data_IF_009794716816
#
_entry.id   IF_009794716816
#
_cell.length_a   1.000
_cell.length_b   1.000
_cell.length_c   1.000
_cell.angle_alpha   90.00
_cell.angle_beta   90.00
_cell.angle_gamma   90.00
#
_symmetry.space_group_name_H-M   'P 1'
#
loop_
_entity.id
_entity.type
_entity.pdbx_description
1 polymer ?
#
# COMPACT_ATOMS: atom_id res chain seq x y z
N UNK A 1 0.22 24.54 -19.95
CA UNK A 1 -1.18 24.13 -19.82
C UNK A 1 -1.37 23.86 -18.56
N UNK A 2 -2.96 24.00 -17.79
CA UNK A 2 -3.42 24.15 -16.99
C UNK A 2 -3.66 21.84 -17.11
N UNK A 3 -2.97 21.75 -15.39
CA UNK A 3 -3.19 20.09 -15.09
C UNK A 3 -4.47 19.52 -14.97
N UNK A 4 -4.67 19.01 -15.84
CA UNK A 4 -6.00 18.22 -15.19
C UNK A 4 -6.31 17.53 -14.20
N UNK A 5 -7.54 17.90 -13.21
CA UNK A 5 -7.73 16.89 -12.38
C UNK A 5 -8.00 15.65 -12.25
N UNK A 6 -7.45 14.54 -11.85
CA UNK A 6 -8.06 13.27 -12.47
C UNK A 6 -8.83 12.99 -11.24
N UNK A 7 -8.63 12.99 -10.24
CA UNK A 7 -9.63 12.55 -8.81
C UNK A 7 -10.76 13.57 -8.68
N UNK A 8 -11.64 13.50 -8.23
CA UNK A 8 -12.57 14.72 -7.62
C UNK A 8 -12.48 13.76 -5.89
N UNK A 9 -13.08 14.66 -5.27
CA UNK A 9 -13.35 14.68 -3.97
C UNK A 9 -14.73 13.66 -3.73
N UNK A 10 -15.49 12.72 -3.09
CA UNK A 10 -16.38 11.96 -2.96
C UNK A 10 -16.36 11.09 -1.89
N UNK A 11 -17.46 11.07 -1.37
CA UNK A 11 -17.72 10.32 -0.25
C UNK A 11 -16.27 10.60 1.27
N UNK A 12 -15.80 11.20 1.39
CA UNK A 12 -14.08 10.92 1.87
C UNK A 12 -13.09 10.86 1.53
N UNK A 13 -13.17 9.97 -0.26
CA UNK A 13 -12.10 9.51 -0.95
C UNK A 13 -11.33 10.47 -2.56
N UNK A 14 -11.00 9.85 -2.77
CA UNK A 14 -10.38 10.23 -4.56
C UNK A 14 -11.06 9.41 -5.21
N UNK A 15 -11.93 9.84 -6.00
CA UNK A 15 -12.89 9.45 -7.16
C UNK A 15 -12.19 9.87 -8.04
N UNK A 16 -12.65 8.14 -9.31
CA UNK A 16 -12.18 8.60 -10.49
C UNK A 16 -13.36 8.06 -11.45
N UNK A 17 -13.63 7.85 -12.56
CA UNK A 17 -14.21 7.25 -13.86
C UNK A 17 -13.54 6.69 -14.92
N UNK A 18 -13.39 5.55 -14.57
CA UNK A 18 -12.52 4.90 -16.23
C UNK A 18 -11.31 5.37 -16.43
N UNK A 19 -10.59 5.49 -15.64
CA UNK A 19 -9.07 6.32 -14.75
C UNK A 19 -8.61 5.22 -15.92
N UNK A 20 -6.94 5.29 -16.38
CA UNK A 20 -5.86 5.05 -16.50
C UNK A 20 -4.93 4.28 -15.62
N UNK A 21 -4.85 5.48 -14.68
CA UNK A 21 -3.25 5.23 -14.23
C UNK A 21 -3.31 4.32 -13.34
N UNK A 22 -1.74 3.34 -13.39
CA UNK A 22 -1.84 1.81 -12.69
C UNK A 22 -0.64 2.09 -11.67
N UNK A 23 -0.83 1.65 -10.48
CA UNK A 23 -0.38 1.65 -9.18
C UNK A 23 0.09 2.94 -8.85
N UNK A 24 -1.14 3.55 -8.50
CA UNK A 24 -1.23 5.03 -7.77
C UNK A 24 -1.00 5.26 -6.35
N UNK A 25 -1.85 3.53 -5.88
CA UNK A 25 -1.79 3.67 -4.28
C UNK A 25 -1.45 2.68 -3.99
N UNK A 26 -0.86 2.82 -2.83
CA UNK A 26 -0.82 0.79 -2.38
C UNK A 26 -1.55 0.80 -0.80
N UNK A 27 -2.04 0.04 -0.56
CA UNK A 27 -2.34 -0.82 1.03
C UNK A 27 -1.38 -1.80 1.46
N UNK A 28 -0.73 -1.04 2.73
CA UNK A 28 -0.13 -1.66 3.27
C UNK A 28 -0.29 -2.72 4.11
N UNK A 29 0.08 -3.69 4.61
CA UNK A 29 -0.33 -4.99 5.61
C UNK A 29 1.01 -5.59 6.24
N UNK A 30 0.81 -5.77 7.56
CA UNK A 30 1.48 -6.21 8.35
C UNK A 30 2.82 -5.49 8.54
N UNK A 31 3.48 -4.75 8.01
CA UNK A 31 4.57 -3.75 8.05
C UNK A 31 4.63 -2.82 6.15
N UNK A 32 5.51 -2.14 6.51
CA UNK A 32 5.94 -1.44 5.04
C UNK A 32 6.40 -2.15 4.01
N UNK A 33 7.25 -3.35 4.45
CA UNK A 33 8.06 -3.84 3.15
C UNK A 33 7.15 -4.87 2.33
N UNK A 34 5.87 -5.15 3.28
CA UNK A 34 4.38 -5.94 2.12
C UNK A 34 3.01 -5.05 1.73
N UNK A 35 3.05 -5.17 0.44
CA UNK A 35 1.80 -3.94 0.29
C UNK A 35 1.07 -4.45 -1.04
N UNK A 36 -0.38 -4.44 -1.01
CA UNK A 36 -0.95 -4.20 -2.38
C UNK A 36 -1.00 -3.24 -3.02
N UNK A 37 -0.50 -3.03 -4.59
CA UNK A 37 -0.65 -1.87 -5.05
C UNK A 37 -1.73 -1.79 -6.22
N UNK A 38 -2.32 -0.94 -6.34
CA UNK A 38 -3.81 -0.76 -6.70
C UNK A 38 -3.76 0.47 -7.85
N UNK A 39 -4.74 0.15 -9.16
CA UNK A 39 -5.02 1.18 -9.71
C UNK A 39 -6.09 1.84 -10.03
N UNK A 40 -6.66 2.48 -11.35
CA UNK A 40 -7.67 3.24 -11.05
C UNK A 40 -8.77 2.12 -12.13
N UNK A 41 -8.36 0.94 -12.01
CA UNK A 41 -9.23 0.09 -12.82
C UNK A 41 -8.73 -1.48 -12.12
N UNK A 42 -9.14 -1.99 -11.93
CA UNK A 42 -9.14 -3.74 -10.97
C UNK A 42 -7.56 -4.05 -11.57
N UNK A 43 -6.64 -3.76 -11.79
CA UNK A 43 -5.46 -4.23 -12.11
C UNK A 43 -4.70 -4.01 -10.67
N UNK A 44 -3.99 -4.97 -9.95
CA UNK A 44 -3.39 -5.11 -8.54
C UNK A 44 -1.85 -6.18 -8.53
N UNK A 45 -0.76 -5.64 -8.17
CA UNK A 45 -0.01 -6.26 -7.83
C UNK A 45 0.00 -6.62 -6.07
N UNK A 46 0.72 -7.91 -5.61
CA UNK A 46 1.47 -8.06 -4.24
C UNK A 46 2.65 -7.41 -4.49
N UNK A 47 3.24 -6.99 -3.47
CA UNK A 47 4.86 -6.72 -3.48
C UNK A 47 5.36 -6.80 -2.22
N UNK A 48 6.38 -7.48 -2.13
CA UNK A 48 7.51 -8.07 -0.92
C UNK A 48 8.53 -8.03 -1.65
N UNK A 49 9.87 -7.41 -0.71
CA UNK A 49 11.08 -7.52 -1.08
C UNK A 49 11.80 -8.39 -2.38
N UNK A 50 11.42 -9.59 -2.29
CA UNK A 50 12.19 -10.50 -3.32
C UNK A 50 10.90 -11.18 -4.11
N UNK A 51 9.72 -10.62 -4.15
CA UNK A 51 8.73 -11.70 -4.11
C UNK A 51 7.58 -10.49 -4.54
N UNK A 52 7.05 -11.05 -6.33
CA UNK A 52 6.36 -9.49 -6.80
C UNK A 52 5.56 -10.84 -7.19
N UNK A 53 4.17 -10.56 -7.17
CA UNK A 53 3.08 -11.01 -8.47
C UNK A 53 1.86 -10.15 -8.36
N UNK A 54 1.43 -10.15 -10.07
CA UNK A 54 0.34 -9.48 -10.40
C UNK A 54 -0.73 -10.02 -10.37
N UNK A 55 -1.71 -9.68 -10.02
CA UNK A 55 -3.16 -10.02 -9.57
C UNK A 55 -4.02 -9.66 -10.90
N UNK A 56 -4.84 -10.16 -11.20
CA UNK A 56 -6.02 -10.36 -12.09
C UNK A 56 -7.48 -10.85 -11.67
N UNK A 57 -8.49 -10.64 -12.27
CA UNK A 57 -9.39 -11.33 -11.99
C UNK A 57 -10.15 -11.84 -13.24
N UNK A 58 -10.80 -12.68 -13.08
CA UNK A 58 -11.70 -13.18 -14.42
C UNK A 58 -12.96 -13.71 -13.58
N UNK A 59 -14.14 -12.83 -14.15
CA UNK A 59 -15.07 -12.63 -14.21
C UNK A 59 -16.53 -13.81 -15.30
N UNK A 60 -16.83 -14.55 -15.20
CA UNK A 60 -17.56 -15.80 -16.41
C UNK A 60 -16.57 -15.39 -17.41
N UNK A 61 -15.52 -15.78 -17.36
CA UNK A 61 -14.64 -16.01 -18.46
C UNK A 61 -14.18 -15.11 -19.15
N UNK A 62 -14.56 -13.62 -18.65
CA UNK A 62 -14.11 -12.14 -18.74
C UNK A 62 -13.35 -11.53 -17.83
N UNK A 63 -12.12 -11.11 -18.40
CA UNK A 63 -11.57 -10.06 -17.60
C UNK A 63 -12.12 -9.08 -16.47
N UNK A 64 -11.69 -8.99 -15.65
CA UNK A 64 -12.75 -7.79 -14.93
C UNK A 64 -12.27 -6.54 -15.12
N UNK A 65 -10.86 -6.56 -15.65
CA UNK A 65 -10.28 -4.58 -15.73
C UNK A 65 -10.19 -4.49 -17.41
N UNK A 66 -10.89 -5.34 -17.92
CA UNK A 66 -11.56 -5.00 -19.38
C UNK A 66 -13.11 -4.70 -19.25
N UNK A 67 -13.59 -3.99 -17.82
CA UNK A 67 -14.86 -3.78 -18.03
C UNK A 67 -15.27 -2.83 -18.97
N UNK A 68 -16.56 -2.61 -19.57
CA UNK A 68 -16.84 -1.27 -20.23
C UNK A 68 -17.00 -0.16 -19.48
N UNK A 69 -17.26 0.02 -18.41
CA UNK A 69 -17.15 1.35 -17.24
C UNK A 69 -16.59 0.96 -15.71
N UNK A 70 -15.75 1.67 -15.76
CA UNK A 70 -14.99 1.21 -14.50
C UNK A 70 -14.74 2.32 -13.48
N UNK A 71 -15.99 2.80 -12.05
CA UNK A 71 -16.14 3.46 -11.15
C UNK A 71 -15.15 2.95 -10.01
N UNK A 72 -14.20 3.99 -9.69
CA UNK A 72 -12.82 3.78 -8.83
C UNK A 72 -12.96 4.29 -7.54
N UNK A 73 -13.17 4.19 -6.54
CA UNK A 73 -12.48 4.69 -5.29
C UNK A 73 -11.68 4.98 -4.42
N UNK A 74 -10.69 5.60 -3.59
CA UNK A 74 -9.81 5.36 -2.79
C UNK A 74 -10.15 5.91 -1.11
N UNK A 75 -10.55 5.41 -0.12
CA UNK A 75 -10.16 6.16 1.35
C UNK A 75 -10.04 5.39 2.23
N UNK A 76 -9.00 6.07 3.03
CA UNK A 76 -8.58 5.02 4.28
C UNK A 76 -8.48 3.93 4.32
N UNK A 77 -7.16 3.52 3.28
CA UNK A 77 -6.16 2.62 2.93
C UNK A 77 -7.56 1.81 2.30
N UNK A 78 -8.76 1.65 1.86
CA UNK A 78 -9.44 0.90 1.04
C UNK A 78 -9.54 1.45 -0.41
N UNK A 79 -9.55 0.28 -1.46
CA UNK A 79 -9.69 0.48 -2.76
C UNK A 79 -11.31 -0.12 -3.21
N UNK A 80 -12.02 0.75 -3.47
CA UNK A 80 -12.94 0.46 -3.93
C UNK A 80 -13.65 0.51 -5.67
N UNK A 81 -13.93 -0.34 -6.33
CA UNK A 81 -14.47 -0.30 -7.66
C UNK A 81 -16.01 -0.72 -8.14
N UNK A 82 -16.86 0.42 -8.76
CA UNK A 82 -18.42 -0.38 -9.68
C UNK A 82 -17.60 -0.51 -10.61
N UNK A 83 -18.11 -1.67 -11.26
CA UNK A 83 -17.84 -2.06 -12.61
C UNK A 83 -19.32 -2.76 -13.42
N UNK A 84 -19.44 -2.05 -14.44
CA UNK A 84 -20.65 -2.82 -15.57
C UNK A 84 -20.08 -3.41 -17.08
N UNK A 85 -20.15 -3.85 -17.52
CA UNK A 85 -19.89 -5.10 -18.62
C UNK A 85 -21.21 -5.68 -19.33
N UNK A 86 -21.85 -5.72 -20.85
CA UNK A 86 -22.62 -6.35 -21.24
C UNK A 86 -22.46 -7.56 -21.43
N UNK A 87 -21.19 -7.90 -20.92
CA UNK A 87 -21.00 -9.46 -21.31
C UNK A 87 -21.25 -10.85 -19.95
N UNK A 88 -21.08 -9.92 -18.78
CA UNK A 88 -21.70 -10.37 -17.38
C UNK A 88 -22.81 -10.43 -16.85
N UNK A 89 -23.77 -8.93 -17.59
CA UNK A 89 -24.72 -8.22 -16.65
C UNK A 89 -24.48 -7.62 -16.14
N UNK A 90 -25.58 -6.99 -15.45
CA UNK A 90 -25.27 -6.26 -13.61
C UNK A 90 -24.16 -5.66 -13.51
N UNK A 91 -24.22 -5.38 -12.48
CA UNK A 91 -23.57 -4.48 -11.74
C UNK A 91 -22.08 -5.35 -10.20
N UNK A 92 -20.87 -5.00 -10.92
CA UNK A 92 -19.86 -5.79 -10.31
C UNK A 92 -18.88 -4.44 -9.19
N UNK A 93 -19.29 -4.74 -7.61
CA UNK A 93 -18.31 -4.40 -6.61
C UNK A 93 -17.51 -5.22 -5.84
N UNK A 94 -16.23 -4.28 -6.40
CA UNK A 94 -14.95 -4.86 -6.25
C UNK A 94 -14.43 -4.29 -4.73
N UNK A 95 -14.23 -4.51 -4.14
CA UNK A 95 -13.26 -4.26 -2.74
C UNK A 95 -12.27 -4.76 -2.30
N UNK A 96 -11.35 -3.84 -1.72
CA UNK A 96 -9.81 -4.50 -1.78
C UNK A 96 -8.94 -3.87 -0.10
N UNK A 97 -8.89 -4.81 0.81
CA UNK A 97 -8.02 -4.05 1.86
C UNK A 97 -6.60 -4.65 2.19
N UNK A 98 -5.63 -4.53 2.76
CA UNK A 98 -4.97 -5.16 3.45
C UNK A 98 -4.85 -5.65 5.44
N UNK A 99 -4.48 -6.50 5.68
CA UNK A 99 -4.51 -6.80 6.95
C UNK A 99 -3.39 -6.13 7.83
N UNK A 100 -4.12 -5.57 8.86
CA UNK A 100 -3.00 -4.00 9.70
C UNK A 100 -1.77 -5.01 9.81
N UNK A 101 -1.95 -6.15 10.57
CA UNK A 101 -1.17 -6.86 11.33
C UNK A 101 -0.72 -8.46 10.48
N UNK A 102 -1.24 -8.82 9.18
CA UNK A 102 -0.53 -9.62 8.46
C UNK A 102 0.09 -9.40 6.63
N UNK A 103 0.56 -9.71 6.25
CA UNK A 103 0.87 -9.43 4.99
C UNK A 103 -0.02 -10.54 3.98
N UNK A 104 -1.65 -9.98 4.06
CA UNK A 104 -2.43 -10.53 3.58
C UNK A 104 -3.61 -9.49 3.00
N UNK A 105 -3.79 -9.19 1.80
CA UNK A 105 -4.83 -9.17 1.45
C UNK A 105 -6.56 -9.39 1.13
N UNK A 106 -7.51 -9.31 1.29
CA UNK A 106 -8.83 -9.31 1.57
C UNK A 106 -9.80 -8.69 0.00
N UNK A 107 -9.62 -9.52 -1.02
CA UNK A 107 -10.67 -8.47 -1.67
C UNK A 107 -11.81 -9.43 -1.76
N UNK A 108 -13.26 -8.88 -1.59
CA UNK A 108 -14.53 -8.90 -2.09
C UNK A 108 -15.08 -8.37 -3.06
N UNK A 109 -15.54 -9.86 -3.12
CA UNK A 109 -16.87 -9.21 -4.74
C UNK A 109 -18.99 -9.62 -4.13
N UNK A 110 -18.64 -8.70 -4.76
CA UNK A 110 -20.48 -8.51 -4.47
C UNK A 110 -21.22 -8.12 -6.47
N UNK A 111 -22.32 -9.57 -6.64
CA UNK A 111 -22.73 -9.41 -7.92
C UNK A 111 -24.02 -8.93 -7.95
N UNK A 112 -24.28 -7.78 -8.35
CA UNK A 112 -26.04 -7.49 -8.46
C UNK A 112 -26.66 -7.43 -9.87
N UNK A 113 -27.58 -8.24 -10.15
CA UNK A 113 -28.19 -8.51 -11.33
C UNK A 113 -26.99 -9.48 -12.64
N UNK A 114 -26.12 -10.28 -11.98
CA UNK A 114 -25.40 -11.00 -12.44
C UNK A 114 -25.44 -12.48 -12.20
N UNK A 115 -26.19 -12.89 -13.38
CA UNK A 115 -26.79 -14.31 -13.59
C UNK A 115 -25.86 -15.64 -13.17
N UNK A 116 -24.76 -15.54 -13.41
CA UNK A 116 -23.92 -16.28 -12.84
C UNK A 116 -22.27 -15.59 -12.21
N UNK A 117 -22.05 -16.49 -11.43
CA UNK A 117 -20.63 -15.47 -10.42
C UNK A 117 -19.98 -16.61 -10.88
N UNK A 118 -19.16 -17.06 -11.54
CA UNK A 118 -17.63 -17.59 -11.68
C UNK A 118 -16.44 -17.15 -11.33
N UNK A 119 -15.73 -16.61 -10.54
CA UNK A 119 -14.79 -15.72 -10.38
C UNK A 119 -13.43 -16.77 -10.05
N UNK A 120 -12.71 -16.36 -10.67
CA UNK A 120 -11.19 -17.04 -11.22
C UNK A 120 -10.08 -15.87 -10.14
N UNK A 121 -8.73 -15.85 -10.00
CA UNK A 121 -7.86 -15.64 -9.84
C UNK A 121 -7.08 -15.94 -10.65
N UNK A 122 -6.03 -14.63 -11.31
CA UNK A 122 -5.10 -14.74 -12.30
C UNK A 122 -3.93 -14.14 -11.94
N UNK A 123 -2.99 -15.16 -11.31
CA UNK A 123 -1.40 -14.66 -10.69
C UNK A 123 -0.73 -14.86 -11.63
N UNK A 124 0.27 -13.80 -11.84
CA UNK A 124 1.37 -13.50 -12.67
C UNK A 124 2.69 -13.32 -11.81
N UNK A 125 3.74 -14.05 -13.06
CA UNK A 125 5.27 -13.32 -12.27
C UNK A 125 5.18 -12.05 -12.78
N UNK A 126 5.92 -11.40 -11.91
CA UNK A 126 6.22 -9.86 -12.46
C UNK A 126 8.00 -10.31 -12.75
N UNK A 127 8.21 -10.09 -13.96
CA UNK A 127 9.58 -10.39 -14.35
C UNK A 127 10.71 -9.41 -13.43
N UNK A 128 11.58 -10.47 -13.33
CA UNK A 128 12.84 -9.86 -12.68
C UNK A 128 13.60 -8.36 -12.73
N UNK A 129 12.45 -7.78 -13.34
CA UNK A 129 13.07 -6.20 -13.19
C UNK A 129 13.15 -5.29 -11.52
N UNK A 130 14.73 -5.33 -11.63
CA UNK A 130 14.64 -4.64 -10.53
C UNK A 130 14.43 -3.63 -9.95
N UNK A 131 13.69 -3.54 -9.04
CA UNK A 131 13.57 -1.97 -8.64
C UNK A 131 14.74 -1.22 -8.56
N UNK A 132 14.60 0.18 -9.25
CA UNK A 132 15.81 0.94 -8.79
C UNK A 132 15.40 1.21 -7.21
N UNK A 133 16.81 1.69 -6.66
CA UNK A 133 16.97 1.74 -5.44
C UNK A 133 15.97 1.42 -4.70
N UNK A 134 15.10 -0.23 -5.06
CA UNK A 134 14.38 -1.17 -4.25
C UNK A 134 13.01 -0.36 -3.60
N UNK A 135 12.22 0.37 -4.81
CA UNK A 135 11.34 0.64 -4.75
C UNK A 135 11.53 2.45 -3.74
N UNK A 136 12.77 2.66 -3.51
CA UNK A 136 13.26 4.28 -2.42
C UNK A 136 12.31 5.32 -3.74
N UNK A 137 11.77 6.02 -3.00
CA UNK A 137 11.38 7.39 -3.18
C UNK A 137 10.57 7.38 -4.61
N UNK A 138 9.32 6.33 -4.96
CA UNK A 138 9.07 6.03 -5.75
C UNK A 138 9.07 6.24 -7.19
N UNK A 139 10.12 6.00 -7.71
CA UNK A 139 11.01 6.50 -8.99
C UNK A 139 11.17 5.09 -9.50
N UNK A 140 10.38 4.19 -8.96
CA UNK A 140 10.11 3.03 -10.26
C UNK A 140 9.05 2.92 -11.46
N UNK A 141 9.01 2.98 -11.93
CA UNK A 141 7.42 2.99 -13.49
C UNK A 141 6.67 1.93 -13.03
N UNK A 142 5.80 2.20 -13.28
CA UNK A 142 4.31 1.27 -12.76
C UNK A 142 4.44 -0.01 -13.55
N UNK A 143 5.64 0.19 -14.63
CA UNK A 143 5.63 -1.57 -15.77
C UNK A 143 6.32 -2.23 -15.09
N UNK A 144 6.51 -1.94 -13.78
CA UNK A 144 7.68 -2.73 -12.96
C UNK A 144 6.52 -4.17 -11.97
N UNK A 145 5.50 -3.54 -12.40
CA UNK A 145 4.37 -4.20 -11.36
C UNK A 145 3.64 -5.23 -12.87
N UNK A 146 4.17 -5.10 -13.80
CA UNK A 146 3.43 -6.04 -15.04
C UNK A 146 3.90 -6.78 -15.10
N UNK A 147 3.11 -7.91 -15.86
CA UNK A 147 3.57 -9.19 -16.38
C UNK A 147 4.63 -9.41 -16.88
N UNK A 148 5.25 -9.84 -17.47
CA UNK A 148 6.11 -10.18 -18.77
C UNK A 148 5.13 -10.30 -20.09
N UNK A 149 5.16 -10.23 -21.13
CA UNK A 149 4.61 -10.35 -22.49
C UNK A 149 4.65 -11.95 -22.67
N UNK A 150 5.68 -12.92 -22.03
CA UNK A 150 5.51 -14.00 -22.20
C UNK A 150 4.80 -15.02 -21.09
N UNK A 151 3.90 -14.19 -20.08
CA UNK A 151 3.85 -14.80 -18.54
C UNK A 151 2.39 -14.82 -18.54
N UNK A 152 1.60 -15.73 -19.00
CA UNK A 152 0.49 -16.44 -19.17
C UNK A 152 -0.35 -16.26 -17.89
N UNK A 153 0.48 -16.25 -16.30
CA UNK A 153 0.07 -16.44 -15.53
C UNK A 153 -0.57 -17.53 -14.94
N UNK A 154 -0.81 -17.91 -13.59
CA UNK A 154 -1.78 -19.30 -12.82
C UNK A 154 -3.29 -18.57 -12.75
N UNK A 155 -3.97 -19.75 -13.18
CA UNK A 155 -5.47 -19.39 -13.39
C UNK A 155 -6.02 -20.25 -11.84
N UNK A 156 -5.98 -19.80 -10.85
CA UNK A 156 -6.42 -20.27 -9.28
C UNK A 156 -7.72 -19.97 -9.01
N UNK A 157 -9.01 -20.82 -8.95
CA UNK A 157 -10.05 -20.99 -8.23
C UNK A 157 -10.21 -21.08 -6.84
N UNK A 158 -9.63 -20.22 -6.33
CA UNK A 158 -9.49 -20.07 -4.46
C UNK A 158 -10.80 -19.28 -3.63
N UNK A 159 -11.80 -18.23 -4.51
CA UNK A 159 -12.52 -17.99 -4.35
C UNK A 159 -13.47 -18.63 -3.44
N UNK A 160 -13.65 -17.85 -2.27
CA UNK A 160 -14.87 -18.78 -1.20
C UNK A 160 -16.27 -17.75 -1.90
N UNK A 161 -17.21 -18.67 -1.69
CA UNK A 161 -18.58 -18.04 -1.72
C UNK A 161 -19.71 -17.95 -0.80
N UNK A 162 -20.63 -17.15 -0.24
CA UNK A 162 -21.50 -16.77 0.57
C UNK A 162 -22.54 -15.85 0.21
N UNK A 163 -24.01 -15.89 0.72
CA UNK A 163 -25.07 -15.42 0.73
C UNK A 163 -26.03 -16.14 -0.29
N UNK A 164 -26.35 -15.42 -1.45
CA UNK A 164 -27.49 -16.00 -2.51
C UNK A 164 -26.19 -16.49 -3.96
N UNK A 165 -24.69 -17.25 -3.69
CA UNK A 165 -23.90 -17.09 -4.30
C UNK A 165 -23.36 -15.85 -5.01
N UNK A 166 -23.48 -14.79 -5.05
CA UNK A 166 -24.04 -13.08 -5.40
C UNK A 166 -22.48 -12.59 -4.75
N UNK A 167 -22.09 -13.23 -3.60
CA UNK A 167 -20.75 -12.59 -2.95
C UNK A 167 -19.36 -13.40 -2.89
N UNK A 168 -18.27 -13.24 -3.24
CA UNK A 168 -17.38 -13.46 -2.64
C UNK A 168 -16.04 -12.90 -2.47
N UNK A 169 -15.33 -13.65 -1.69
CA UNK A 169 -13.69 -13.24 -1.11
C UNK A 169 -12.95 -13.99 -1.68
N UNK A 170 -11.54 -13.48 -2.34
CA UNK A 170 -10.18 -14.11 -2.59
C UNK A 170 -9.51 -13.46 -1.81
N UNK A 171 -8.56 -14.25 -0.68
CA UNK A 171 -7.78 -13.86 -0.11
C UNK A 171 -6.29 -14.31 -0.78
N UNK A 172 -5.28 -13.07 -0.45
CA UNK A 172 -3.83 -13.55 -0.61
C UNK A 172 -3.15 -13.69 0.61
N UNK A 173 -2.59 -14.31 1.10
CA UNK A 173 -1.35 -14.38 1.82
C UNK A 173 -0.04 -14.38 1.40
N UNK A 174 1.00 -13.64 1.51
CA UNK A 174 1.93 -13.20 1.26
C UNK A 174 2.04 -13.27 -0.37
N UNK A 175 2.29 -13.68 -1.33
CA UNK A 175 2.18 -14.06 -3.01
C UNK A 175 1.39 -14.47 -3.55
N UNK A 176 0.73 -15.73 -2.75
CA UNK A 176 -0.24 -16.91 -2.98
C UNK A 176 -2.07 -17.15 -2.51
N UNK A 177 -2.62 -17.42 -3.53
CA UNK A 177 -3.98 -17.25 -3.04
C UNK A 177 -3.81 -18.26 -1.98
N UNK A 178 -4.96 -18.08 -0.95
CA UNK A 178 -5.24 -18.83 0.22
C UNK A 178 -6.35 -19.74 0.28
N UNK A 179 -6.93 -20.73 0.90
CA UNK A 179 -7.28 -21.43 0.64
C UNK A 179 -8.24 -21.42 2.01
N UNK A 180 -9.50 -20.08 1.92
CA UNK A 180 -10.02 -20.12 3.29
C UNK A 180 -11.92 -20.01 3.33
N UNK A 181 -11.82 -20.25 4.66
CA UNK A 181 -13.79 -20.29 4.51
C UNK A 181 -14.24 -18.60 4.22
N UNK A 182 -15.53 -18.41 3.63
CA UNK A 182 -15.95 -17.90 3.27
C UNK A 182 -15.99 -16.84 4.78
N UNK A 183 -16.66 -17.41 6.02
CA UNK A 183 -16.81 -16.74 7.29
C UNK A 183 -15.09 -16.38 7.58
N UNK A 184 -14.29 -17.28 7.78
CA UNK A 184 -12.89 -16.35 7.55
C UNK A 184 -12.34 -15.54 7.14
N UNK A 185 -12.49 -15.69 5.67
CA UNK A 185 -12.41 -14.47 4.68
C UNK A 185 -13.26 -13.12 5.17
N UNK A 186 -14.20 -13.53 5.95
CA UNK A 186 -15.47 -12.02 6.09
C UNK A 186 -14.86 -11.39 7.16
N UNK A 187 -14.33 -12.25 8.46
CA UNK A 187 -14.08 -12.02 9.43
C UNK A 187 -12.39 -10.97 9.31
N UNK A 188 -11.90 -11.38 8.54
CA UNK A 188 -10.89 -10.55 7.86
C UNK A 188 -11.24 -9.28 7.51
N UNK A 189 -12.15 -9.15 6.18
CA UNK A 189 -12.28 -7.91 5.88
C UNK A 189 -12.93 -6.72 6.65
N UNK A 190 -13.83 -7.61 7.95
CA UNK A 190 -14.44 -6.95 8.63
C UNK A 190 -13.11 -6.10 9.52
N UNK A 191 -12.41 -7.13 10.25
CA UNK A 191 -11.34 -6.41 10.85
C UNK A 191 -10.11 -5.43 10.45
N UNK A 192 -10.41 -5.46 9.10
CA UNK A 192 -9.76 -4.44 8.69
C UNK A 192 -9.91 -3.18 8.04
N UNK A 193 -11.25 -3.58 7.45
CA UNK A 193 -12.40 -2.12 7.60
C UNK A 193 -12.42 -1.45 8.85
N UNK A 194 -12.41 -2.02 10.17
CA UNK A 194 -12.75 -1.22 10.87
C UNK A 194 -11.22 -0.57 11.60
N UNK A 195 -10.43 -1.47 11.39
CA UNK A 195 -9.06 -1.02 11.68
C UNK A 195 -8.76 0.88 10.47
N UNK A 196 -8.66 0.00 9.56
CA UNK A 196 -8.91 1.51 7.90
C UNK A 196 -9.78 2.36 8.27
N UNK A 197 -10.78 2.09 8.67
CA UNK A 197 -11.94 3.26 9.06
C UNK A 197 -11.26 4.00 10.08
N UNK A 198 -11.01 3.68 11.28
CA UNK A 198 -10.33 4.11 12.34
C UNK A 198 -9.15 4.82 12.22
N UNK A 199 -8.29 3.95 11.03
CA UNK A 199 -7.21 5.03 11.00
C UNK A 199 -7.25 6.54 10.11
N UNK A 200 -8.49 6.64 9.26
CA UNK A 200 -9.02 7.42 8.25
C UNK A 200 -9.44 8.33 9.29
N UNK A 201 -10.05 8.32 10.24
CA UNK A 201 -10.65 8.75 11.94
C UNK A 201 -9.88 10.15 12.09
N UNK A 202 -8.52 9.90 12.24
CA UNK A 202 -7.79 9.90 12.83
C UNK A 202 -7.61 11.74 12.76
N UNK A 203 -7.34 12.50 11.41
CA UNK A 203 -7.35 13.29 11.04
C UNK A 203 -8.43 13.91 10.08
N UNK A 204 -8.92 14.55 10.85
CA UNK A 204 -10.53 15.20 9.95
C UNK A 204 -10.07 16.78 9.10
N UNK A 205 -10.48 17.63 8.30
CA UNK A 205 -10.22 19.03 8.06
C UNK A 205 -11.58 19.13 7.52
N UNK A 206 -11.90 20.69 7.83
CA UNK A 206 -13.27 21.04 7.85
C UNK A 206 -13.21 22.03 7.20
N UNK A 207 -12.87 22.57 6.01
CA UNK A 207 -12.33 23.76 5.23
C UNK A 207 -13.01 23.87 3.77
N UNK A 208 -13.53 24.89 3.41
CA UNK A 208 -13.96 25.26 2.33
C UNK A 208 -13.84 24.11 0.98
N UNK A 209 -12.76 24.05 1.04
CA UNK A 209 -11.86 23.18 -0.51
C UNK A 209 -12.37 21.53 0.15
N UNK A 210 -12.89 20.53 -0.58
CA UNK A 210 -13.38 19.53 -0.60
C UNK A 210 -12.20 18.76 -1.05
N UNK A 211 -10.99 18.84 -1.29
CA UNK A 211 -10.24 18.50 -1.78
C UNK A 211 -8.98 18.32 -0.52
N UNK A 212 -9.11 19.24 0.17
CA UNK A 212 -8.28 19.32 1.90
C UNK A 212 -8.80 18.57 2.79
N UNK A 213 -10.06 18.49 2.69
CA UNK A 213 -10.46 18.18 3.71
C UNK A 213 -10.68 15.99 3.15
N UNK A 214 -10.75 16.03 2.02
CA UNK A 214 -10.16 14.59 1.79
C UNK A 214 -8.63 14.06 2.36
N UNK A 215 -7.96 14.91 2.19
CA UNK A 215 -6.82 14.44 3.02
C UNK A 215 -6.46 14.45 4.40
N UNK A 216 -7.20 14.45 5.15
CA UNK A 216 -7.33 14.06 6.48
C UNK A 216 -6.92 12.79 6.66
N UNK A 217 -7.78 11.81 6.16
CA UNK A 217 -7.98 10.11 6.23
C UNK A 217 -6.44 9.55 5.37
N UNK A 218 -6.33 10.38 4.14
CA UNK A 218 -5.11 10.20 3.17
C UNK A 218 -3.54 10.01 4.17
N UNK A 219 -3.32 11.59 4.84
CA UNK A 219 -2.25 11.51 5.97
C UNK A 219 -2.05 10.60 6.90
N UNK A 220 -2.70 10.24 7.31
CA UNK A 220 -2.72 9.68 8.81
C UNK A 220 -2.70 7.84 7.94
N UNK A 221 -3.31 7.48 7.19
CA UNK A 221 -2.79 6.24 6.01
C UNK A 221 -1.58 6.14 6.09
N UNK A 222 -0.57 7.24 5.70
CA UNK A 222 0.57 7.78 4.96
C UNK A 222 1.38 7.29 6.04
N UNK A 223 0.98 7.68 7.42
CA UNK A 223 1.54 7.71 8.21
C UNK A 223 1.89 6.26 9.00
N UNK A 224 1.06 5.75 8.78
CA UNK A 224 0.89 4.37 9.12
C UNK A 224 1.34 2.99 8.39
N UNK A 225 1.44 3.82 7.12
CA UNK A 225 2.22 2.70 6.15
C UNK A 225 3.93 2.86 5.83
N UNK A 226 4.22 3.95 6.57
CA UNK A 226 5.58 4.10 6.62
C UNK A 226 6.15 3.43 8.05
N UNK A 227 5.37 2.98 8.65
CA UNK A 227 6.09 2.60 10.13
C UNK A 227 6.48 0.90 10.12
N UNK A 228 7.82 0.63 9.86
CA UNK A 228 8.31 -0.15 10.49
C UNK A 228 8.04 -1.93 11.38
N UNK A 229 7.13 -1.17 12.32
CA UNK A 229 7.25 -1.77 13.24
C UNK A 229 8.09 -1.48 14.50
N UNK A 230 8.92 -0.37 14.25
CA UNK A 230 10.18 -0.30 15.70
C UNK A 230 10.39 1.77 15.12
N UNK A 231 10.09 2.05 14.00
CA UNK A 231 10.34 3.21 13.14
C UNK A 231 9.64 3.73 11.89
N UNK A 232 9.55 5.32 12.17
CA UNK A 232 8.56 6.14 10.50
C UNK A 232 9.93 5.76 9.43
N UNK A 233 9.65 5.29 8.42
CA UNK A 233 10.35 5.41 7.31
C UNK A 233 10.29 6.67 6.61
N UNK A 234 11.44 6.93 5.74
CA UNK A 234 11.32 7.78 4.84
C UNK A 234 10.84 7.02 3.27
N UNK A 235 10.16 7.07 3.75
CA UNK A 235 8.49 6.41 2.48
C UNK A 235 8.75 4.73 2.59
N UNK A 236 7.84 4.29 1.98
CA UNK A 236 7.48 2.91 2.33
C UNK A 236 8.90 2.00 1.72
N UNK A 237 9.91 1.91 1.53
CA UNK A 237 10.86 1.10 1.44
C UNK A 237 12.24 0.97 2.29
N UNK A 238 11.98 0.92 3.43
CA UNK A 238 13.59 0.75 3.99
C UNK A 238 13.98 1.95 4.54
N UNK A 239 13.58 2.92 4.07
CA UNK A 239 15.32 4.51 4.56
C UNK A 239 14.56 4.59 5.60
N UNK A 240 15.31 4.24 6.10
CA UNK A 240 16.05 4.80 8.18
C UNK A 240 16.80 6.05 7.78
N UNK A 241 16.52 7.73 7.80
CA UNK A 241 17.20 8.62 8.04
C UNK A 241 16.99 9.43 9.05
N UNK A 242 18.40 9.90 9.29
CA UNK A 242 18.76 10.73 10.62
C UNK A 242 17.85 11.88 10.51
N UNK A 243 17.67 12.69 9.46
CA UNK A 243 17.04 13.95 9.05
C UNK A 243 15.83 14.10 9.24
N UNK A 244 15.04 13.04 8.57
CA UNK A 244 13.80 12.55 8.28
C UNK A 244 13.39 12.03 9.72
N UNK A 245 13.92 11.43 10.54
CA UNK A 245 13.36 10.47 11.62
C UNK A 245 12.82 11.44 12.38
N UNK A 246 13.58 12.72 13.11
CA UNK A 246 13.54 13.58 14.25
C UNK A 246 11.51 13.66 14.00
N UNK A 247 11.57 14.54 12.34
CA UNK A 247 10.28 15.04 12.11
C UNK A 247 9.32 13.68 12.24
N UNK A 248 9.42 12.84 11.64
CA UNK A 248 8.44 11.43 11.95
C UNK A 248 7.95 11.47 13.40
N UNK A 249 8.95 11.30 14.15
CA UNK A 249 8.53 11.29 15.72
C UNK A 249 7.89 12.45 16.32
N UNK A 250 7.55 13.42 15.55
CA UNK A 250 6.73 14.21 15.93
C UNK A 250 5.37 14.10 15.30
N UNK A 251 5.01 13.36 14.32
CA UNK A 251 4.29 12.66 13.24
C UNK A 251 3.41 12.20 14.24
N UNK A 252 4.30 11.15 15.15
CA UNK A 252 3.68 10.23 16.32
C UNK A 252 2.92 10.50 17.67
N UNK A 253 3.55 11.74 18.15
CA UNK A 253 2.63 12.65 19.07
C UNK A 253 1.67 13.44 18.57
N UNK A 254 1.35 14.06 17.36
CA UNK A 254 0.10 14.43 17.40
C UNK A 254 -0.65 13.24 16.20
N UNK A 255 -0.26 12.22 16.20
CA UNK A 255 -1.42 11.40 15.99
C UNK A 255 -1.80 10.27 17.16
N UNK A 256 -0.95 10.88 18.12
CA UNK A 256 -1.38 9.86 19.47
C UNK A 256 -0.91 8.49 19.56
N UNK A 257 0.09 8.23 18.80
CA UNK A 257 0.73 7.16 18.72
C UNK A 257 2.30 7.45 19.76
N UNK A 258 2.08 7.82 21.02
CA UNK A 258 2.97 7.64 21.76
C UNK A 258 3.70 6.65 21.86
N UNK A 259 3.49 5.63 22.06
CA UNK A 259 4.33 4.07 21.80
C UNK A 259 5.39 4.29 20.96
N UNK A 260 4.75 4.30 19.67
CA UNK A 260 5.38 4.81 18.53
C UNK A 260 6.63 5.43 18.57
N UNK A 261 5.99 6.65 18.82
CA UNK A 261 7.02 8.13 18.59
C UNK A 261 8.03 7.58 19.95
N UNK A 262 7.51 6.80 20.93
CA UNK A 262 8.72 6.42 21.64
C UNK A 262 10.00 5.42 20.96
N UNK A 263 9.41 4.62 20.62
CA UNK A 263 10.02 2.78 20.03
C UNK A 263 11.14 3.79 18.94
N UNK A 264 10.81 5.06 18.18
CA UNK A 264 11.15 5.64 17.01
C UNK A 264 12.14 6.46 18.09
N UNK A 265 12.18 7.33 18.90
CA UNK A 265 13.11 7.89 19.12
C UNK A 265 14.40 6.81 20.53
N UNK A 266 13.97 5.74 20.86
CA UNK A 266 14.57 4.98 21.52
C UNK A 266 15.74 3.88 20.54
N UNK A 267 15.25 3.63 19.45
CA UNK A 267 15.70 3.49 17.98
C UNK A 267 16.56 4.18 17.09
N UNK A 268 16.98 5.29 17.26
CA UNK A 268 17.72 6.86 17.42
C UNK A 268 18.91 6.73 18.25
N UNK A 269 18.53 6.85 19.74
CA UNK A 269 19.50 7.33 20.65
C UNK A 269 20.27 5.71 21.13
N UNK A 270 19.70 4.33 20.52
CA UNK A 270 20.64 3.53 20.84
C UNK A 270 22.28 3.70 19.45
N UNK A 271 21.78 4.43 18.36
CA UNK A 271 22.20 4.67 17.39
C UNK A 271 23.44 5.89 17.41
N UNK A 272 23.22 6.25 18.55
CA UNK A 272 23.74 7.82 19.22
C UNK A 272 25.57 7.49 19.39
N UNK A 273 26.39 8.32 18.13
CA UNK A 273 28.11 8.40 18.87
C UNK A 273 28.29 9.06 20.27
N UNK A 274 28.87 8.69 21.10
CA UNK A 274 29.20 8.99 21.76
C UNK A 274 30.38 8.87 22.45
N UNK A 275 31.47 8.69 21.47
CA UNK A 275 32.71 9.25 20.92
C UNK A 275 33.26 10.17 19.57
N UNK A 276 33.92 10.70 19.82
CA UNK A 276 34.37 11.37 18.98
C UNK A 276 35.58 10.88 17.99
N UNK A 277 34.89 10.07 16.56
CA UNK A 277 36.27 9.25 16.34
C UNK A 277 37.98 9.73 15.80
N UNK A 278 38.86 9.49 15.42
CA UNK A 278 40.42 9.97 15.46
C UNK A 278 40.26 11.43 14.21
N UNK A 279 39.28 10.96 13.56
CA UNK A 279 39.50 11.18 12.08
C UNK A 279 37.84 11.63 11.64
N UNK A 280 37.07 12.18 11.24
CA UNK A 280 36.10 12.50 10.80
C UNK A 280 35.69 12.35 9.04
N UNK A 281 35.20 11.39 8.18
CA UNK A 281 35.39 10.77 7.14
C UNK A 281 34.60 12.54 6.89
N UNK A 282 35.20 12.59 5.18
CA UNK A 282 34.46 13.87 4.49
C UNK A 282 32.81 13.38 3.85
N UNK A 283 31.86 13.82 4.25
CA UNK A 283 30.47 12.97 3.75
C UNK A 283 30.68 12.51 2.48
N UNK A 284 31.27 13.49 1.10
CA UNK A 284 31.30 13.26 -0.01
C UNK A 284 32.05 11.98 -0.62
N UNK A 285 33.14 11.65 0.59
CA UNK A 285 33.63 10.54 0.19
C UNK A 285 33.29 9.47 0.96
N UNK A 286 32.68 8.96 1.95
CA UNK A 286 31.99 7.88 2.84
C UNK A 286 30.78 7.39 2.05
N UNK A 287 31.41 5.59 1.78
CA UNK A 287 30.62 5.35 1.26
C UNK A 287 29.26 4.90 2.15
N UNK A 288 29.72 4.88 3.88
CA UNK A 288 28.54 4.66 4.76
C UNK A 288 27.49 5.47 4.05
N UNK A 289 27.19 6.74 4.01
CA UNK A 289 26.19 7.66 3.60
C UNK A 289 25.15 7.06 2.99
N UNK A 290 25.80 6.25 1.46
CA UNK A 290 24.69 5.55 0.85
C UNK A 290 24.15 4.21 1.56
N UNK A 291 24.98 3.60 2.33
CA UNK A 291 23.93 2.76 3.03
C UNK A 291 23.67 2.94 3.82
N UNK A 292 23.96 4.02 5.08
CA UNK A 292 22.79 4.31 6.20
C UNK A 292 21.25 4.00 5.41
N UNK A 293 20.86 4.36 4.18
CA UNK A 293 19.72 4.23 3.69
C UNK A 293 18.77 2.88 4.06
N UNK A 294 19.93 2.07 3.52
CA UNK A 294 18.99 0.64 3.51
C UNK A 294 19.43 -0.27 5.34
N UNK A 295 20.87 -0.21 5.43
CA UNK A 295 21.20 -0.54 7.19
C UNK A 295 21.30 -0.07 8.19
N UNK A 296 20.35 0.89 8.43
CA UNK A 296 20.30 1.48 10.08
C UNK A 296 21.59 2.22 10.21
N UNK A 297 22.66 2.28 9.59
CA UNK A 297 23.81 2.99 9.67
C UNK A 297 23.67 3.97 10.46
N UNK A 298 22.83 4.44 11.61
CA UNK A 298 22.28 6.32 11.60
C UNK A 298 23.61 6.69 12.11
N UNK A 299 24.18 5.88 12.97
CA UNK A 299 25.39 6.64 13.60
C UNK A 299 26.50 7.36 12.84
N UNK A 300 26.74 6.50 11.91
CA UNK A 300 27.32 6.65 10.88
C UNK A 300 26.91 7.89 9.50
N UNK A 301 25.77 8.11 9.46
CA UNK A 301 25.69 8.78 8.53
C UNK A 301 25.38 10.42 9.38
N UNK A 302 25.33 10.27 10.53
CA UNK A 302 25.40 11.58 11.53
C UNK A 302 26.72 11.82 11.47
N UNK A 303 27.68 10.85 11.78
CA UNK A 303 28.89 11.55 12.13
C UNK A 303 29.30 11.47 10.33
N UNK A 304 29.06 11.32 9.20
CA UNK A 304 29.58 11.62 7.93
C UNK A 304 29.17 13.20 7.69
N UNK A 305 28.17 13.91 8.49
CA UNK A 305 27.33 15.10 8.03
C UNK A 305 28.14 16.16 9.10
N UNK A 306 29.25 15.57 10.40
CA UNK A 306 30.10 16.35 10.78
C UNK A 306 29.47 16.98 11.70
N UNK A 307 28.23 16.02 12.67
CA UNK A 307 27.38 16.50 13.64
C UNK A 307 27.72 14.68 14.53
N UNK A 308 28.32 15.06 16.00
CA UNK A 308 27.92 14.31 16.81
C UNK A 308 26.45 14.15 16.79
N UNK A 309 25.76 13.20 16.58
CA UNK A 309 24.44 12.93 16.93
C UNK A 309 23.54 13.33 18.28
N UNK A 310 23.55 14.83 18.81
CA UNK A 310 22.50 14.87 19.87
C UNK A 310 21.15 15.32 18.98
N UNK A 311 20.45 13.95 19.01
CA UNK A 311 19.14 14.00 19.08
C UNK A 311 18.59 14.71 20.14
N UNK A 312 17.26 15.59 19.54
CA UNK A 312 16.61 16.19 20.97
C UNK A 312 16.05 15.05 21.84
#
# INVERSE_FOLDING_TARGET
MARTIQYTPKDGGFYTENGTNRFTRALYGGYTDWRVETSDCPIFAVFKKSHHRSIRFVLNGVRVDSAEHCASIYRDAIREYTLRDKRWGGTLKIGVVAMPDEEVAVFKFVGDGISSFDLKTLICNISNKKMRRNGDMGADPAGIFEPDDNNKGLIVSNATYGGNGNTAYVVIRLNEAANVSFYEADFMWNKAMEYNTSLGERIKFETPDPYINTLGGALAVAADGDWDGQTWLHGCVGWRMALAGWRAGYLGDVLGWNDRARSHFDAYAKSQVNKVPPTIPHPSNDPAMNLARAEKKWGTQMYSNGYICRYP
#
